data_IF_000359750031
#
_entry.id   IF_000359750031
#
_cell.length_a   1.000
_cell.length_b   1.000
_cell.length_c   1.000
_cell.angle_alpha   90.00
_cell.angle_beta   90.00
_cell.angle_gamma   90.00
#
_symmetry.space_group_name_H-M   'P 1'
#
loop_
_entity.id
_entity.type
_entity.pdbx_description
1 polymer ?
#
# COMPACT_ATOMS: atom_id res chain seq x y z
N UNK A 1 23.52 -10.21 -6.11
CA UNK A 1 23.91 -10.03 -4.40
C UNK A 1 22.55 -10.97 -3.91
N UNK A 2 22.42 -12.03 -3.00
CA UNK A 2 21.34 -12.43 -2.32
C UNK A 2 21.08 -11.06 -1.30
N UNK A 3 19.80 -10.86 -0.97
CA UNK A 3 18.84 -9.90 -0.64
C UNK A 3 18.30 -10.80 0.66
N UNK A 4 18.68 -10.97 1.29
CA UNK A 4 17.91 -11.96 2.74
C UNK A 4 16.96 -11.15 3.38
N UNK A 5 16.26 -11.31 3.72
CA UNK A 5 14.66 -10.81 4.33
C UNK A 5 14.01 -11.55 5.67
N UNK A 6 13.76 -11.18 6.34
CA UNK A 6 13.55 -12.02 7.47
C UNK A 6 11.70 -11.94 7.62
N UNK A 7 11.40 -12.52 8.52
CA UNK A 7 9.61 -12.98 8.41
C UNK A 7 9.20 -11.68 9.06
N UNK A 8 7.90 -11.16 8.39
CA UNK A 8 7.53 -10.13 9.50
C UNK A 8 6.95 -10.05 10.50
N UNK A 9 7.41 -8.67 11.33
CA UNK A 9 7.07 -8.25 12.95
C UNK A 9 6.88 -6.89 12.58
N UNK A 10 5.96 -6.58 13.42
CA UNK A 10 5.49 -5.26 13.45
C UNK A 10 6.94 -4.40 14.00
N UNK A 11 7.83 -4.50 14.80
CA UNK A 11 8.84 -4.08 15.12
C UNK A 11 9.60 -3.45 13.90
N UNK A 12 9.63 -4.75 13.15
CA UNK A 12 10.95 -4.56 11.77
C UNK A 12 10.02 -4.40 10.49
N UNK A 13 9.20 -3.47 10.54
CA UNK A 13 7.88 -3.73 9.45
C UNK A 13 8.76 -1.74 8.93
N UNK A 14 9.03 -1.73 7.72
CA UNK A 14 9.76 -0.97 7.09
C UNK A 14 8.71 0.49 7.21
N UNK A 15 9.36 1.63 7.71
CA UNK A 15 8.30 2.73 7.93
C UNK A 15 8.77 4.10 7.26
N UNK A 16 10.14 3.56 6.70
CA UNK A 16 10.65 5.02 5.52
C UNK A 16 9.91 5.09 4.44
N UNK A 17 9.76 6.89 3.98
CA UNK A 17 9.20 6.66 2.40
C UNK A 17 10.31 6.59 1.68
N UNK A 18 10.09 6.56 0.03
CA UNK A 18 10.74 6.39 -0.94
C UNK A 18 10.35 7.35 -2.57
N UNK A 19 11.40 7.33 -3.04
CA UNK A 19 11.04 7.65 -4.52
C UNK A 19 10.78 6.02 -5.44
N UNK A 20 10.71 6.85 -6.71
CA UNK A 20 10.09 5.74 -7.15
C UNK A 20 11.08 4.44 -6.97
N UNK A 21 10.70 3.39 -7.25
CA UNK A 21 11.17 1.67 -7.38
C UNK A 21 12.11 1.69 -6.21
N UNK A 22 11.21 2.04 -4.87
CA UNK A 22 12.23 1.57 -4.00
C UNK A 22 13.24 1.99 -3.40
N UNK A 23 13.37 3.61 -4.02
CA UNK A 23 15.14 4.34 -4.09
C UNK A 23 14.57 5.12 -3.06
N UNK A 24 16.12 5.54 -2.27
CA UNK A 24 15.83 6.11 -1.35
C UNK A 24 15.84 7.99 -1.64
N UNK A 25 14.94 8.22 -0.93
CA UNK A 25 14.82 10.13 -1.15
C UNK A 25 15.94 10.19 -0.97
N UNK A 26 16.22 12.11 -2.10
CA UNK A 26 17.28 12.72 -2.11
C UNK A 26 16.22 14.18 -1.22
N UNK A 27 17.69 15.01 -1.21
CA UNK A 27 17.78 16.38 -0.92
C UNK A 27 16.66 17.13 -1.52
N UNK A 28 16.28 16.75 -2.69
CA UNK A 28 15.42 17.66 -3.43
C UNK A 28 13.96 16.85 -3.81
N UNK A 29 13.32 15.56 -3.53
CA UNK A 29 12.45 14.67 -3.07
C UNK A 29 11.99 14.94 -1.58
N UNK A 30 11.17 15.08 -1.01
CA UNK A 30 10.53 15.44 0.39
C UNK A 30 9.03 14.81 0.16
N UNK A 31 8.58 13.67 0.95
CA UNK A 31 7.24 12.98 0.88
C UNK A 31 6.56 13.79 0.67
N UNK A 32 6.32 14.83 0.97
CA UNK A 32 4.97 15.62 1.45
C UNK A 32 5.39 16.48 -0.21
N UNK A 33 6.02 16.98 -1.13
CA UNK A 33 6.59 16.49 -2.76
C UNK A 33 5.67 15.62 -3.62
N UNK A 34 6.22 14.39 -3.16
CA UNK A 34 5.96 13.04 -3.52
C UNK A 34 4.28 12.57 -3.35
N UNK A 35 3.91 12.82 -2.69
CA UNK A 35 2.38 12.45 -2.02
C UNK A 35 1.29 13.27 -2.64
N UNK A 36 1.77 14.31 -3.81
CA UNK A 36 0.82 15.00 -4.70
C UNK A 36 0.85 13.86 -5.92
N UNK A 37 1.49 13.14 -6.25
CA UNK A 37 1.13 12.40 -7.32
C UNK A 37 0.30 10.71 -7.07
N UNK A 38 -0.30 10.47 -7.53
CA UNK A 38 -0.68 8.96 -7.95
C UNK A 38 0.08 8.07 -7.41
N UNK A 39 1.09 8.38 -8.59
CA UNK A 39 1.94 6.31 -8.34
C UNK A 39 3.15 6.98 -7.51
N UNK A 40 3.00 7.96 -7.25
CA UNK A 40 4.37 8.45 -6.57
C UNK A 40 4.25 8.25 -5.25
N UNK A 41 2.99 8.79 -4.91
CA UNK A 41 2.32 8.23 -2.96
C UNK A 41 2.30 7.19 -2.86
N UNK A 42 2.19 6.16 -3.28
CA UNK A 42 2.02 5.30 -2.74
C UNK A 42 3.70 4.40 -2.43
N UNK A 43 4.54 4.83 -2.64
CA UNK A 43 6.63 4.63 -2.11
C UNK A 43 6.37 5.71 -0.86
N UNK A 44 5.30 6.74 -0.34
CA UNK A 44 5.54 7.20 0.97
C UNK A 44 4.85 6.22 1.98
N UNK A 45 5.19 5.97 3.01
CA UNK A 45 4.64 5.31 4.37
C UNK A 45 3.40 5.70 4.88
N UNK A 46 2.63 5.33 5.07
CA UNK A 46 1.69 5.79 6.06
C UNK A 46 1.61 4.96 7.20
N UNK A 47 1.12 5.70 8.26
CA UNK A 47 1.08 5.06 9.51
C UNK A 47 -0.37 4.22 9.72
N UNK A 48 -0.85 3.70 10.48
CA UNK A 48 -2.15 2.62 10.67
C UNK A 48 -2.79 4.19 11.76
N UNK A 49 -2.28 4.62 12.29
CA UNK A 49 -2.83 5.70 12.90
C UNK A 49 -3.61 7.05 12.06
N UNK A 50 -2.25 7.03 11.10
CA UNK A 50 -3.56 8.18 10.13
C UNK A 50 -4.17 7.42 9.22
N UNK A 51 -4.28 6.02 9.18
CA UNK A 51 -5.74 5.69 8.15
C UNK A 51 -6.83 5.16 9.41
N UNK A 52 -6.42 5.39 10.73
CA UNK A 52 -7.16 5.10 11.90
C UNK A 52 -7.56 3.77 12.00
N UNK A 53 -6.94 2.69 11.03
CA UNK A 53 -6.77 1.50 10.98
C UNK A 53 -6.32 0.59 12.05
N UNK A 54 -6.76 -0.67 12.20
CA UNK A 54 -5.77 -1.74 13.49
C UNK A 54 -5.44 -2.81 12.96
N UNK A 55 -5.00 -3.45 13.98
CA UNK A 55 -3.70 -4.42 12.94
C UNK A 55 -4.98 -5.75 12.45
N UNK A 56 -4.09 -6.06 11.39
CA UNK A 56 -5.04 -7.39 10.89
C UNK A 56 -4.64 -8.71 11.30
N UNK A 57 -5.19 -9.64 11.96
CA UNK A 57 -4.44 -11.02 12.40
C UNK A 57 -4.60 -11.92 10.55
N UNK A 58 -3.41 -12.14 10.13
CA UNK A 58 -3.49 -13.09 8.89
C UNK A 58 -3.05 -14.55 9.41
N UNK A 59 -2.88 -15.70 8.55
CA UNK A 59 -2.55 -16.86 8.71
C UNK A 59 -1.51 -16.97 9.09
N UNK A 60 -0.05 -16.06 8.33
CA UNK A 60 1.15 -16.21 8.32
C UNK A 60 1.85 -15.13 9.99
N UNK A 61 1.32 -13.79 9.81
CA UNK A 61 1.56 -12.92 11.13
C UNK A 61 0.33 -11.88 11.21
N UNK A 62 0.65 -11.04 12.22
CA UNK A 62 -0.02 -10.17 12.62
C UNK A 62 0.47 -8.97 11.91
N UNK A 63 -0.31 -8.18 10.67
CA UNK A 63 0.08 -6.93 10.04
C UNK A 63 -0.42 -6.03 10.57
N UNK A 64 0.46 -4.45 10.78
CA UNK A 64 0.04 -3.43 10.56
C UNK A 64 -0.94 -3.03 9.29
N UNK A 65 -1.81 -2.32 10.23
CA UNK A 65 -3.24 -1.56 9.37
C UNK A 65 -2.37 -0.10 8.47
N UNK A 66 -1.39 0.02 8.33
CA UNK A 66 -0.35 0.78 8.03
C UNK A 66 0.49 0.55 6.50
N UNK A 67 1.08 1.37 5.79
CA UNK A 67 2.16 1.04 5.00
C UNK A 67 2.06 1.82 3.92
N UNK A 68 2.48 0.87 2.57
CA UNK A 68 2.40 1.90 0.99
C UNK A 68 1.45 1.60 0.19
N UNK A 69 0.69 2.42 0.04
CA UNK A 69 -1.29 2.28 -0.22
C UNK A 69 -1.11 2.87 -1.52
N UNK A 70 -2.11 2.58 -2.32
CA UNK A 70 -2.40 3.09 -3.58
C UNK A 70 -4.22 3.43 -3.42
N UNK A 71 -4.28 4.67 -3.22
CA UNK A 71 -5.95 4.56 -3.70
C UNK A 71 -6.50 3.95 -5.44
N UNK A 72 -7.53 2.84 -5.26
CA UNK A 72 -8.18 3.14 -6.63
C UNK A 72 -9.47 4.02 -6.64
N UNK A 73 -9.10 5.05 -7.47
CA UNK A 73 -10.00 5.82 -7.34
C UNK A 73 -11.60 5.48 -8.69
N UNK A 74 -12.34 6.79 -8.58
CA UNK A 74 -13.55 5.91 -9.31
C UNK A 74 -13.87 5.67 -10.23
N UNK A 75 -12.51 6.24 -11.38
CA UNK A 75 -12.33 6.55 -12.62
C UNK A 75 -11.44 4.97 -13.41
N UNK A 76 -12.27 4.09 -13.84
CA UNK A 76 -10.97 3.03 -14.56
C UNK A 76 -10.10 3.42 -15.01
N UNK A 77 -10.50 4.83 -15.92
CA UNK A 77 -9.63 4.92 -16.93
C UNK A 77 -8.05 5.99 -17.07
N UNK A 78 -8.52 6.80 -15.00
CA UNK A 78 -6.88 6.66 -14.60
C UNK A 78 -6.67 5.57 -14.25
N UNK A 79 -7.62 4.58 -13.52
CA UNK A 79 -6.82 3.54 -12.62
C UNK A 79 -6.16 2.75 -13.51
N UNK A 80 -6.24 2.03 -14.26
CA UNK A 80 -5.63 1.19 -14.89
C UNK A 80 -4.19 1.75 -15.85
N UNK A 81 -4.12 2.95 -15.82
CA UNK A 81 -2.43 3.48 -16.12
C UNK A 81 -2.00 3.14 -15.45
N UNK A 82 -2.10 4.03 -13.93
CA UNK A 82 -1.33 3.74 -12.71
C UNK A 82 -0.87 2.46 -12.49
N UNK A 83 -2.15 1.62 -12.27
CA UNK A 83 -1.30 0.33 -11.68
C UNK A 83 -0.82 -0.13 -12.62
N UNK A 84 -0.77 0.16 -14.02
CA UNK A 84 -0.01 -0.39 -14.97
C UNK A 84 1.88 -0.24 -14.81
N UNK A 85 1.67 1.09 -14.44
CA UNK A 85 2.79 1.93 -14.25
C UNK A 85 3.64 1.55 -13.11
N UNK A 86 2.62 1.35 -11.42
CA UNK A 86 2.96 0.69 -10.60
C UNK A 86 3.94 -0.40 -10.44
N UNK A 87 3.06 -1.92 -11.50
CA UNK A 87 3.30 -3.12 -11.91
C UNK A 87 5.03 -2.87 -12.43
N UNK A 88 5.31 -1.71 -13.68
CA UNK A 88 6.49 -1.68 -14.35
C UNK A 88 7.39 -1.25 -13.44
N UNK A 89 6.98 -0.05 -12.48
CA UNK A 89 8.31 0.47 -11.50
C UNK A 89 8.76 -0.84 -10.09
N UNK A 90 7.62 -1.90 -10.59
CA UNK A 90 7.85 -3.75 -8.91
C UNK A 90 7.64 -2.77 -8.14
N UNK A 91 6.52 -2.19 -7.46
CA UNK A 91 5.75 -2.22 -6.62
C UNK A 91 6.17 -2.69 -5.61
N UNK A 92 4.95 -4.16 -6.04
CA UNK A 92 5.28 -5.33 -5.24
C UNK A 92 6.57 -5.69 -5.68
N UNK A 93 7.08 -6.55 -4.90
CA UNK A 93 8.59 -6.71 -4.95
C UNK A 93 8.81 -8.33 -3.60
N UNK A 94 10.15 -8.49 -4.17
CA UNK A 94 10.50 -9.93 -3.30
C UNK A 94 10.31 -9.28 -1.22
N UNK A 95 10.36 -8.51 -1.18
CA UNK A 95 10.10 -7.61 0.53
C UNK A 95 8.86 -7.19 0.63
N UNK A 96 8.05 -7.34 0.04
CA UNK A 96 6.44 -7.39 0.20
C UNK A 96 6.27 -8.19 0.96
N UNK A 97 5.47 -8.14 2.06
CA UNK A 97 5.53 -9.74 2.85
C UNK A 97 3.60 -10.10 2.92
N UNK A 98 2.37 -8.57 2.85
CA UNK A 98 1.22 -8.74 2.05
C UNK A 98 0.79 -7.95 1.45
N UNK A 99 -0.20 -8.22 0.98
CA UNK A 99 -1.32 -6.94 0.12
C UNK A 99 -2.23 -7.11 0.41
N UNK A 100 -2.98 -6.06 0.89
CA UNK A 100 -4.39 -5.86 0.79
C UNK A 100 -5.15 -4.92 -0.07
N UNK A 101 -6.17 -5.89 -0.41
CA UNK A 101 -6.86 -5.46 -1.11
C UNK A 101 -8.10 -4.65 -0.27
N UNK A 102 -8.71 -3.71 -0.10
CA UNK A 102 -10.20 -3.42 0.63
C UNK A 102 -10.86 -2.37 -0.26
N UNK A 103 -11.89 -2.95 -0.28
CA UNK A 103 -13.05 -2.06 -0.83
C UNK A 103 -14.72 -2.34 -0.08
N UNK A 104 -15.35 -1.36 -0.31
CA UNK A 104 -16.79 -1.29 0.45
C UNK A 104 -17.91 -0.89 -0.86
N UNK A 105 -19.10 -1.83 -1.20
CA UNK A 105 -19.38 -1.72 -2.19
C UNK A 105 -21.05 -1.38 -1.51
N UNK A 106 -21.98 -0.62 -1.68
CA UNK A 106 -23.02 -0.01 -1.61
C UNK A 106 -24.39 -0.66 -2.03
N UNK A 107 -25.31 -1.50 -1.93
CA UNK A 107 -26.41 -1.80 -2.83
C UNK A 107 -27.66 -0.99 -2.36
N UNK A 108 -27.95 -0.14 -3.00
CA UNK A 108 -29.00 0.85 -2.90
C UNK A 108 -30.68 0.29 -2.81
N UNK A 109 -30.89 -0.93 -3.98
CA UNK A 109 -31.92 -1.53 -3.48
C UNK A 109 -32.32 -2.35 -2.56
N UNK A 110 -31.36 -2.74 -1.43
CA UNK A 110 -31.94 -3.52 0.08
C UNK A 110 -31.36 -2.80 0.76
N UNK A 111 -30.70 -1.23 0.12
CA UNK A 111 -29.84 -0.41 1.32
C UNK A 111 -28.92 -1.14 2.27
N UNK A 112 -27.87 -2.47 1.72
CA UNK A 112 -26.86 -2.80 2.56
C UNK A 112 -25.29 -2.53 2.38
N UNK A 113 -25.21 -2.32 3.09
CA UNK A 113 -23.14 -1.87 2.82
C UNK A 113 -22.85 -3.64 2.79
N UNK A 114 -21.87 -3.58 1.56
CA UNK A 114 -20.99 -4.93 2.63
C UNK A 114 -19.38 -4.15 1.82
N UNK A 115 -18.64 -4.84 3.22
CA UNK A 115 -17.11 -4.33 3.23
C UNK A 115 -16.06 -5.60 2.68
N UNK A 116 -15.36 -5.66 1.99
CA UNK A 116 -14.62 -6.76 1.53
C UNK A 116 -13.09 -6.58 1.82
N UNK A 117 -12.19 -7.44 2.70
CA UNK A 117 -10.44 -7.24 2.86
C UNK A 117 -10.08 -8.77 1.93
N UNK A 118 -9.30 -8.35 1.02
CA UNK A 118 -8.60 -9.30 0.56
C UNK A 118 -6.80 -9.29 1.09
N UNK A 119 -6.31 -10.25 1.79
CA UNK A 119 -5.26 -10.18 2.59
C UNK A 119 -4.76 -11.43 1.57
N UNK A 120 -3.52 -11.12 0.92
CA UNK A 120 -2.24 -11.98 0.38
C UNK A 120 -1.24 -11.69 0.75
N UNK A 121 -0.65 -13.11 1.02
CA UNK A 121 0.37 -13.55 1.96
C UNK A 121 1.61 -14.51 1.03
#
# INVERSE_FOLDING_TARGET
>A
LKRCSHAYSLEMEDQMSYDLKWSPLTNSSTAALIAEEPVKSAFVYTSMASLNESIFLGYLAMYSGGGYIFNLGDDPDSVVPNLDELQRLGWIDHFTRAIFVELSVWNANSNLMSSLTLCLE
#
